data_IF_289365524338
#
_entry.id   IF_289365524338
#
_cell.length_a   1.000
_cell.length_b   1.000
_cell.length_c   1.000
_cell.angle_alpha   90.00
_cell.angle_beta   90.00
_cell.angle_gamma   90.00
#
_symmetry.space_group_name_H-M   'P 1'
#
loop_
_entity.id
_entity.type
_entity.pdbx_description
1 polymer ?
#
# COMPACT_ATOMS: atom_id res chain seq x y z
N UNK A 1 19.52 20.92 23.42
CA UNK A 1 20.49 19.70 22.83
C UNK A 1 19.60 19.32 21.62
N UNK A 2 19.40 20.25 20.29
CA UNK A 2 18.44 19.10 19.68
C UNK A 2 19.08 18.19 18.74
N UNK A 3 18.64 16.80 18.52
CA UNK A 3 19.18 15.96 18.27
C UNK A 3 18.35 15.89 16.72
N UNK A 4 19.44 16.25 15.86
CA UNK A 4 18.94 16.15 14.17
C UNK A 4 19.02 14.56 14.43
N UNK A 5 17.71 13.56 14.14
CA UNK A 5 17.18 12.63 13.44
C UNK A 5 17.74 12.95 12.12
N UNK A 6 19.06 12.40 11.64
CA UNK A 6 18.72 12.20 9.97
C UNK A 6 17.87 10.74 9.89
N UNK A 7 16.84 10.93 9.57
CA UNK A 7 16.16 9.98 8.90
C UNK A 7 15.68 9.92 7.39
N UNK A 8 16.46 10.33 6.69
CA UNK A 8 15.90 10.18 4.91
C UNK A 8 16.51 9.67 4.28
N UNK A 9 17.27 8.38 4.75
CA UNK A 9 18.51 7.92 3.50
C UNK A 9 17.54 6.87 2.71
N UNK A 10 16.33 5.76 3.67
CA UNK A 10 16.05 4.94 3.43
C UNK A 10 14.64 4.86 2.24
N UNK A 11 14.04 6.07 1.53
CA UNK A 11 13.03 6.53 1.23
C UNK A 11 13.31 6.27 -0.43
N UNK A 12 14.45 6.08 -1.02
CA UNK A 12 14.59 6.44 -2.27
C UNK A 12 15.22 4.73 -2.89
N UNK A 13 16.16 4.07 -2.09
CA UNK A 13 16.91 2.61 -2.34
C UNK A 13 15.64 2.16 -3.09
N UNK A 14 14.42 1.78 -3.70
CA UNK A 14 13.96 1.22 -4.51
C UNK A 14 13.78 1.53 -5.79
N UNK A 15 13.69 2.86 -5.95
CA UNK A 15 13.67 3.08 -7.13
C UNK A 15 15.03 3.91 -8.07
N UNK A 16 16.13 3.73 -7.13
CA UNK A 16 17.69 3.78 -7.67
C UNK A 16 18.02 2.36 -7.61
N UNK A 17 17.43 1.24 -7.58
CA UNK A 17 17.82 -0.01 -7.93
C UNK A 17 16.99 -0.51 -8.74
N UNK A 18 15.94 -0.08 -9.32
CA UNK A 18 15.02 -0.14 -10.47
C UNK A 18 16.08 0.35 -11.80
N UNK A 19 16.43 1.73 -11.80
CA UNK A 19 17.20 2.49 -12.36
C UNK A 19 18.29 2.00 -12.93
N UNK A 20 18.82 1.36 -11.72
CA UNK A 20 20.38 0.92 -12.20
C UNK A 20 19.86 -0.66 -12.91
N UNK A 21 18.95 -1.14 -12.55
CA UNK A 21 18.81 -2.53 -13.53
C UNK A 21 18.39 -2.32 -14.61
N UNK A 22 17.55 -1.16 -14.82
CA UNK A 22 17.45 -0.68 -16.31
C UNK A 22 18.59 -0.29 -17.38
N UNK A 23 19.60 0.50 -16.66
CA UNK A 23 20.51 1.05 -17.10
C UNK A 23 21.89 -0.22 -17.47
N UNK A 24 21.52 -1.27 -16.56
CA UNK A 24 22.80 -2.30 -16.93
C UNK A 24 22.26 -2.94 -17.64
N UNK A 25 21.05 -3.36 -18.14
CA UNK A 25 19.76 -4.21 -18.83
C UNK A 25 20.09 -3.30 -19.98
N UNK A 26 20.37 -2.12 -20.66
CA UNK A 26 19.87 -1.52 -21.81
C UNK A 26 21.55 -0.89 -22.01
N UNK A 27 22.22 -1.00 -21.11
CA UNK A 27 23.81 -0.95 -21.76
C UNK A 27 23.92 -2.12 -22.27
N UNK A 28 24.18 -3.04 -21.67
CA UNK A 28 24.45 -4.60 -22.24
C UNK A 28 23.68 -4.48 -23.55
N UNK A 29 22.53 -4.56 -23.77
CA UNK A 29 21.86 -4.18 -25.07
C UNK A 29 22.37 -3.31 -26.33
N UNK A 30 22.65 -2.50 -25.89
CA UNK A 30 23.45 -1.34 -26.62
C UNK A 30 24.72 -2.13 -27.68
N UNK A 31 26.06 -2.57 -26.29
CA UNK A 31 27.03 -2.78 -26.29
C UNK A 31 27.08 -4.43 -27.01
N UNK A 32 25.75 -5.11 -27.38
CA UNK A 32 25.49 -6.44 -27.88
C UNK A 32 25.37 -5.96 -29.59
N UNK A 33 24.29 -4.81 -29.70
CA UNK A 33 23.91 -4.51 -31.03
C UNK A 33 24.89 -4.43 -31.72
N UNK A 34 25.93 -3.34 -31.28
CA UNK A 34 27.38 -2.56 -31.62
C UNK A 34 28.44 -3.54 -31.88
N UNK A 35 28.59 -4.77 -31.45
CA UNK A 35 29.30 -5.95 -31.75
C UNK A 35 28.86 -7.19 -32.89
N UNK A 36 27.79 -7.11 -33.38
CA UNK A 36 26.91 -7.81 -34.43
C UNK A 36 25.82 -6.83 -35.36
N UNK A 37 27.25 -6.21 -36.25
CA UNK A 37 26.40 -5.67 -37.42
C UNK A 37 25.31 -6.40 -38.16
N UNK A 38 23.88 -6.43 -37.39
CA UNK A 38 23.26 -6.88 -38.75
C UNK A 38 22.76 -5.84 -39.78
N UNK A 39 21.45 -6.28 -40.83
CA UNK A 39 21.22 -4.97 -41.64
C UNK A 39 20.02 -4.38 -40.81
N UNK A 40 19.71 -3.41 -41.21
CA UNK A 40 19.53 -1.84 -40.76
C UNK A 40 17.87 -2.35 -40.20
N UNK A 41 17.40 -3.10 -41.09
CA UNK A 41 16.08 -3.38 -40.70
C UNK A 41 15.72 -3.99 -38.97
N UNK A 42 17.07 -4.90 -38.93
CA UNK A 42 16.98 -6.16 -37.91
C UNK A 42 17.42 -4.88 -36.79
N UNK A 43 18.21 -4.20 -36.58
CA UNK A 43 18.63 -2.77 -35.90
C UNK A 43 17.68 -1.90 -35.45
N UNK A 44 17.08 -1.68 -36.25
CA UNK A 44 15.56 -1.07 -35.93
C UNK A 44 14.58 -1.48 -35.21
N UNK A 45 14.54 -2.96 -35.74
CA UNK A 45 14.07 -3.94 -34.46
C UNK A 45 13.86 -3.65 -33.21
N UNK A 46 15.29 -4.16 -33.01
CA UNK A 46 15.92 -4.73 -32.13
C UNK A 46 16.31 -3.16 -30.58
N UNK A 47 16.42 -2.12 -31.36
CA UNK A 47 16.72 -0.57 -30.82
C UNK A 47 14.75 -0.41 -30.09
N UNK A 48 13.77 -0.75 -31.13
CA UNK A 48 12.33 -0.96 -30.83
C UNK A 48 11.90 -1.83 -29.45
N UNK A 49 12.60 -2.85 -29.61
CA UNK A 49 12.66 -3.83 -28.91
C UNK A 49 13.08 -3.77 -27.16
N UNK A 50 14.44 -3.52 -27.56
CA UNK A 50 14.96 -3.03 -25.82
C UNK A 50 15.13 -1.62 -25.98
N UNK A 51 14.75 -0.92 -26.84
CA UNK A 51 14.25 0.78 -26.44
C UNK A 51 13.07 1.04 -25.39
N UNK A 52 12.12 0.73 -26.17
CA UNK A 52 10.84 0.76 -25.30
C UNK A 52 10.90 0.52 -23.83
N UNK A 53 10.92 -0.98 -23.38
CA UNK A 53 10.95 -1.27 -22.30
C UNK A 53 11.86 -0.94 -21.28
N UNK A 54 13.43 -0.25 -21.70
CA UNK A 54 14.46 0.12 -21.25
C UNK A 54 13.66 1.95 -20.61
N UNK A 55 12.74 2.90 -21.17
CA UNK A 55 12.48 3.96 -21.68
C UNK A 55 11.45 3.80 -20.25
N UNK A 56 10.86 2.48 -20.60
CA UNK A 56 9.22 2.56 -20.00
C UNK A 56 9.66 1.84 -18.30
N UNK A 57 10.52 1.14 -18.10
CA UNK A 57 11.63 1.20 -16.49
C UNK A 57 12.20 2.54 -16.22
N UNK A 58 12.86 3.40 -16.77
CA UNK A 58 12.92 4.68 -16.09
C UNK A 58 12.00 5.39 -16.13
N UNK A 59 10.69 5.61 -17.15
CA UNK A 59 9.94 6.34 -16.54
C UNK A 59 8.93 6.22 -15.79
N UNK A 60 8.78 4.58 -15.30
CA UNK A 60 7.82 3.92 -14.16
C UNK A 60 9.06 4.05 -12.46
N UNK A 61 10.05 3.75 -12.77
CA UNK A 61 11.09 4.02 -11.45
C UNK A 61 11.09 5.68 -10.97
N UNK A 62 11.23 6.30 -12.41
CA UNK A 62 10.78 8.11 -11.74
C UNK A 62 9.42 8.00 -11.28
N UNK A 63 8.08 7.99 -11.94
CA UNK A 63 7.36 8.12 -11.29
C UNK A 63 7.01 7.52 -9.81
N UNK A 64 7.48 6.43 -9.49
CA UNK A 64 7.24 5.50 -8.28
C UNK A 64 8.07 6.80 -7.30
N UNK A 65 9.78 7.16 -7.68
CA UNK A 65 10.07 8.09 -7.20
C UNK A 65 9.71 9.48 -6.63
N UNK A 66 8.91 10.27 -7.64
CA UNK A 66 8.08 11.66 -7.87
C UNK A 66 6.86 11.46 -6.58
N UNK A 67 6.76 10.26 -6.38
CA UNK A 67 5.22 9.67 -6.08
C UNK A 67 4.75 9.54 -4.19
N UNK A 68 4.17 9.79 -3.55
CA UNK A 68 4.29 9.87 -2.02
C UNK A 68 3.53 8.69 -1.70
N UNK A 69 3.90 7.24 -2.48
CA UNK A 69 3.66 5.92 -1.98
C UNK A 69 3.97 5.58 -0.72
N UNK A 70 2.83 4.88 0.28
CA UNK A 70 3.08 4.27 1.53
C UNK A 70 4.58 3.34 0.65
N UNK A 71 5.47 2.99 2.24
CA UNK A 71 6.24 1.81 1.94
C UNK A 71 5.99 0.87 1.69
N UNK A 72 5.15 0.19 2.16
CA UNK A 72 4.83 -1.09 2.14
C UNK A 72 4.69 -1.66 0.56
N UNK A 73 3.83 -0.58 -0.57
CA UNK A 73 3.60 -0.30 -1.77
C UNK A 73 5.31 -0.23 -2.60
N UNK A 74 5.87 0.26 -2.18
CA UNK A 74 7.32 0.63 -3.14
C UNK A 74 8.15 -0.77 -2.77
N UNK A 75 7.98 -1.51 -1.89
CA UNK A 75 8.31 -2.23 -1.89
C UNK A 75 7.97 -3.89 -2.33
N UNK A 76 6.53 -3.64 -2.36
CA UNK A 76 6.09 -4.67 -3.52
C UNK A 76 6.20 -4.40 -4.59
N UNK A 77 6.04 -3.73 -5.58
CA UNK A 77 6.90 -3.43 -6.38
C UNK A 77 8.24 -3.73 -6.98
N UNK A 78 8.93 -3.37 -6.00
CA UNK A 78 10.58 -3.79 -6.29
C UNK A 78 10.54 -5.74 -6.51
N UNK A 79 10.25 -6.31 -5.66
CA UNK A 79 9.43 -7.70 -5.12
C UNK A 79 8.97 -8.09 -6.79
N UNK A 80 8.31 -7.73 -6.93
CA UNK A 80 7.02 -8.05 -8.49
C UNK A 80 8.34 -7.90 -9.57
N UNK A 81 9.31 -6.83 -9.75
CA UNK A 81 10.26 -7.04 -10.65
C UNK A 81 11.53 -7.54 -10.84
N UNK A 82 11.83 -8.03 -9.39
CA UNK A 82 13.08 -8.91 -9.78
C UNK A 82 12.55 -10.20 -9.69
N UNK A 83 11.06 -10.53 -8.95
CA UNK A 83 10.53 -11.56 -9.28
C UNK A 83 10.27 -11.76 -10.52
N UNK A 84 9.75 -11.42 -11.52
CA UNK A 84 9.71 -11.35 -12.72
C UNK A 84 11.23 -11.36 -13.74
N UNK A 85 11.87 -10.95 -13.48
CA UNK A 85 13.01 -10.62 -14.01
C UNK A 85 13.91 -11.79 -13.51
N UNK A 86 13.77 -12.52 -12.56
CA UNK A 86 14.74 -14.23 -11.71
C UNK A 86 13.98 -14.80 -12.70
N UNK A 87 12.16 -14.82 -12.63
CA UNK A 87 11.43 -16.11 -13.71
C UNK A 87 12.34 -16.04 -14.97
N UNK A 88 12.14 -14.83 -15.62
CA UNK A 88 12.85 -14.61 -16.98
C UNK A 88 14.34 -15.76 -16.97
N UNK A 89 14.87 -15.08 -16.55
CA UNK A 89 16.35 -15.64 -15.85
C UNK A 89 16.43 -17.24 -16.05
N UNK A 90 15.40 -18.04 -14.81
CA UNK A 90 15.02 -19.22 -14.88
C UNK A 90 14.75 -19.98 -16.05
N UNK A 91 13.84 -18.86 -16.50
CA UNK A 91 13.29 -19.99 -17.68
C UNK A 91 14.37 -20.10 -19.25
N UNK A 92 15.05 -18.40 -19.03
CA UNK A 92 16.11 -19.09 -20.04
C UNK A 92 17.53 -19.48 -19.78
N UNK A 93 17.81 -19.49 -18.58
CA UNK A 93 18.87 -20.61 -18.06
C UNK A 93 18.18 -22.03 -17.95
N UNK A 94 16.84 -22.67 -18.14
CA UNK A 94 16.42 -23.95 -18.52
C UNK A 94 16.25 -24.16 -20.09
N UNK A 95 15.96 -22.92 -21.15
CA UNK A 95 16.24 -23.17 -22.41
C UNK A 95 17.78 -23.57 -22.96
N UNK A 96 18.48 -22.86 -21.83
CA UNK A 96 20.19 -22.72 -22.36
C UNK A 96 20.42 -24.32 -22.20
N UNK A 97 20.30 -24.65 -20.95
CA UNK A 97 20.46 -26.10 -20.79
C UNK A 97 19.79 -27.38 -21.76
N UNK A 98 18.64 -26.85 -22.43
CA UNK A 98 18.34 -27.71 -23.32
C UNK A 98 19.24 -27.58 -24.48
N UNK A 99 19.62 -26.75 -24.70
CA UNK A 99 20.04 -26.15 -26.30
C UNK A 99 21.98 -27.44 -25.90
N UNK A 100 21.51 -27.35 -24.72
CA UNK A 100 23.62 -28.19 -24.76
C UNK A 100 22.99 -29.45 -25.17
N UNK A 101 21.79 -29.92 -24.86
CA UNK A 101 21.76 -31.44 -25.87
C UNK A 101 21.19 -31.45 -27.24
N UNK A 102 20.74 -30.70 -28.00
CA UNK A 102 20.65 -30.62 -29.27
C UNK A 102 21.02 -29.25 -30.04
N UNK A 103 21.90 -29.51 -30.57
CA UNK A 103 22.69 -27.77 -31.22
C UNK A 103 21.80 -27.48 -32.27
N UNK A 104 21.02 -26.39 -31.89
CA UNK A 104 19.47 -25.91 -32.82
C UNK A 104 20.00 -24.77 -33.38
N UNK A 105 20.94 -24.61 -34.43
CA UNK A 105 21.14 -23.28 -35.40
C UNK A 105 21.54 -21.82 -34.43
N UNK A 106 22.65 -21.55 -34.37
CA UNK A 106 22.90 -19.90 -33.93
C UNK A 106 21.64 -19.08 -33.56
N UNK A 107 21.39 -19.26 -32.45
CA UNK A 107 20.84 -18.37 -31.44
C UNK A 107 21.35 -18.02 -30.52
N UNK A 108 21.61 -16.39 -30.77
CA UNK A 108 22.66 -15.85 -29.77
C UNK A 108 21.90 -15.26 -28.83
N UNK A 109 22.63 -16.48 -27.61
CA UNK A 109 22.07 -16.91 -26.31
C UNK A 109 21.60 -15.63 -25.30
N UNK A 110 22.78 -14.44 -25.60
CA UNK A 110 23.33 -13.13 -24.48
C UNK A 110 21.78 -13.18 -24.90
N UNK A 111 21.72 -12.46 -26.21
CA UNK A 111 20.30 -11.47 -26.47
C UNK A 111 19.43 -11.87 -26.03
N UNK A 112 18.77 -13.42 -26.26
CA UNK A 112 16.82 -14.00 -25.52
C UNK A 112 17.35 -13.92 -24.02
N UNK A 113 18.45 -13.95 -23.44
CA UNK A 113 17.93 -13.72 -21.96
C UNK A 113 18.07 -12.05 -21.41
N UNK A 114 18.97 -11.34 -22.66
CA UNK A 114 18.57 -9.76 -21.92
C UNK A 114 17.27 -9.46 -22.81
N UNK A 115 16.19 -9.54 -23.35
CA UNK A 115 15.38 -9.36 -24.06
C UNK A 115 14.12 -10.22 -23.55
N UNK A 116 14.05 -11.60 -22.84
CA UNK A 116 13.22 -12.07 -22.01
C UNK A 116 13.63 -11.12 -20.77
N UNK A 117 14.10 -11.29 -19.85
CA UNK A 117 14.59 -10.23 -18.41
C UNK A 117 14.13 -9.29 -18.53
N UNK A 118 14.40 -8.21 -20.14
CA UNK A 118 13.41 -7.01 -20.09
C UNK A 118 12.30 -6.94 -20.31
N UNK A 119 11.65 -7.67 -20.73
CA UNK A 119 10.13 -7.61 -21.28
C UNK A 119 9.45 -7.87 -20.23
N UNK A 120 9.95 -9.17 -18.94
CA UNK A 120 9.62 -9.53 -17.89
C UNK A 120 8.90 -7.97 -16.89
N UNK A 121 10.44 -7.59 -16.60
CA UNK A 121 10.76 -6.66 -15.87
C UNK A 121 9.93 -5.51 -15.91
N UNK A 122 9.17 -5.01 -17.22
CA UNK A 122 8.54 -4.09 -18.49
C UNK A 122 7.30 -4.38 -18.08
N UNK A 123 6.93 -5.45 -17.91
CA UNK A 123 5.22 -5.79 -17.43
C UNK A 123 5.11 -5.95 -16.19
N UNK A 124 5.76 -6.52 -15.59
CA UNK A 124 5.44 -6.36 -14.31
C UNK A 124 5.73 -5.11 -13.68
N UNK A 125 6.21 -3.92 -13.65
CA UNK A 125 6.61 -2.87 -13.80
C UNK A 125 5.05 -1.92 -13.93
N UNK A 126 5.02 -2.02 -15.16
CA UNK A 126 3.93 -1.52 -15.92
C UNK A 126 2.52 -1.89 -14.77
N UNK A 127 2.01 -3.08 -14.60
CA UNK A 127 1.16 -3.86 -13.67
C UNK A 127 1.33 -3.50 -12.47
N UNK A 128 2.25 -3.00 -11.87
CA UNK A 128 2.50 -2.20 -10.49
C UNK A 128 1.76 -0.52 -10.05
N UNK A 129 2.19 -0.43 -11.67
CA UNK A 129 2.49 1.02 -11.74
C UNK A 129 0.77 0.91 -11.93
N UNK A 130 -0.26 0.35 -12.37
CA UNK A 130 -1.84 0.48 -13.06
C UNK A 130 -2.47 -0.02 -11.59
N UNK A 131 -2.23 -0.90 -11.02
CA UNK A 131 -2.81 -0.84 -9.71
C UNK A 131 -2.19 0.24 -8.38
N UNK A 132 -1.07 0.76 -8.59
CA UNK A 132 -0.99 1.63 -7.79
C UNK A 132 -1.76 2.90 -8.19
N UNK A 133 -1.89 3.54 -9.44
CA UNK A 133 -3.03 4.44 -10.01
C UNK A 133 -4.55 3.66 -9.09
N UNK A 134 -4.83 2.87 -9.36
CA UNK A 134 -6.28 2.11 -9.10
C UNK A 134 -6.68 2.16 -7.86
N UNK A 135 -5.26 2.36 -6.58
CA UNK A 135 -5.98 2.58 -5.59
C UNK A 135 -5.28 3.58 -5.31
N UNK A 136 -4.97 4.74 -5.66
CA UNK A 136 -5.05 5.80 -5.44
C UNK A 136 -6.02 6.63 -5.93
N UNK A 137 -6.74 6.55 -6.68
CA UNK A 137 -8.04 6.99 -7.46
C UNK A 137 -9.63 6.27 -6.05
N UNK A 138 -9.05 4.90 -5.54
CA UNK A 138 -10.24 4.82 -4.50
C UNK A 138 -9.97 5.57 -3.35
N UNK A 139 -9.13 5.84 -2.79
CA UNK A 139 -8.61 6.76 -1.54
C UNK A 139 -8.98 8.02 -2.02
N UNK A 140 -8.53 8.87 -2.91
CA UNK A 140 -9.35 9.97 -3.29
C UNK A 140 -10.82 9.90 -3.36
N UNK A 141 -11.54 9.37 -4.25
CA UNK A 141 -12.56 8.85 -4.19
C UNK A 141 -13.71 9.01 -3.08
N UNK A 142 -12.59 7.95 -2.22
CA UNK A 142 -13.40 7.99 -0.68
C UNK A 142 -12.96 9.11 0.36
N UNK A 143 -11.82 10.12 -0.65
CA UNK A 143 -12.04 11.49 0.62
C UNK A 143 -13.33 12.27 0.15
N UNK A 144 -13.17 12.50 -1.12
CA UNK A 144 -13.69 13.40 -1.77
C UNK A 144 -15.27 13.25 -1.11
N UNK A 145 -15.81 11.87 -1.50
CA UNK A 145 -16.69 10.97 -0.69
C UNK A 145 -17.06 11.93 1.01
N UNK A 146 -16.14 11.48 1.79
CA UNK A 146 -15.90 11.94 2.99
C UNK A 146 -16.14 13.62 2.91
N UNK A 147 -15.57 14.42 2.10
CA UNK A 147 -15.63 15.75 2.43
C UNK A 147 -17.14 16.20 1.45
N UNK A 148 -17.62 15.26 1.00
CA UNK A 148 -18.82 15.58 0.27
C UNK A 148 -20.25 15.40 1.55
N UNK A 149 -19.80 14.47 1.79
CA UNK A 149 -20.89 13.56 3.24
C UNK A 149 -20.37 14.93 4.37
N UNK A 150 -19.42 15.56 4.30
CA UNK A 150 -19.67 16.31 5.64
C UNK A 150 -19.87 17.72 5.02
N UNK A 151 -20.42 18.03 3.82
CA UNK A 151 -20.83 19.34 3.64
C UNK A 151 -22.08 19.36 3.74
N UNK A 152 -22.82 18.02 3.40
CA UNK A 152 -24.26 17.79 3.72
C UNK A 152 -24.47 17.30 4.84
N UNK A 153 -23.37 17.15 6.02
CA UNK A 153 -23.48 16.09 6.85
C UNK A 153 -24.02 16.89 8.57
N UNK A 154 -25.13 17.50 8.27
CA UNK A 154 -26.13 17.69 9.31
C UNK A 154 -27.37 17.10 8.90
N UNK A 155 -26.67 15.43 8.51
CA UNK A 155 -27.60 14.39 8.93
C UNK A 155 -26.69 13.59 9.84
N UNK A 156 -27.07 13.46 11.09
CA UNK A 156 -28.28 12.73 12.03
C UNK A 156 -28.07 11.50 11.79
N UNK A 157 -27.01 10.71 12.39
CA UNK A 157 -27.06 9.40 13.33
C UNK A 157 -28.33 9.16 12.14
N UNK A 158 -28.12 8.07 10.71
CA UNK A 158 -29.17 7.47 10.65
C UNK A 158 -29.97 6.51 11.55
N UNK A 159 -31.39 7.31 11.72
CA UNK A 159 -32.42 6.17 13.04
C UNK A 159 -32.45 4.60 13.21
N UNK A 160 -31.23 4.35 12.77
CA UNK A 160 -31.21 3.02 12.70
C UNK A 160 -29.77 2.55 13.49
N UNK A 161 -28.79 3.37 14.11
CA UNK A 161 -27.64 2.74 14.89
C UNK A 161 -28.18 2.79 15.92
N UNK A 162 -28.54 1.73 16.56
CA UNK A 162 -28.21 1.68 18.06
C UNK A 162 -27.26 2.14 19.31
N UNK A 163 -27.95 2.69 19.28
CA UNK A 163 -27.01 3.48 21.10
C UNK A 163 -26.71 2.50 22.00
N UNK A 164 -25.66 1.36 21.56
CA UNK A 164 -25.34 0.54 23.02
C UNK A 164 -25.14 1.17 24.53
N UNK A 165 -24.19 2.23 24.74
CA UNK A 165 -23.89 2.84 25.97
C UNK A 165 -23.90 4.29 25.57
N UNK A 166 -24.53 5.46 26.26
CA UNK A 166 -24.06 6.55 26.65
C UNK A 166 -24.22 6.36 27.92
N UNK A 167 -22.73 7.26 28.16
CA UNK A 167 -22.66 8.20 29.85
C UNK A 167 -21.93 9.33 29.29
N UNK A 168 -21.73 10.32 30.26
CA UNK A 168 -21.73 11.63 30.77
C UNK A 168 -20.30 11.49 31.71
N UNK A 169 -19.14 11.66 31.08
CA UNK A 169 -17.75 12.08 32.30
C UNK A 169 -17.11 13.37 32.18
N UNK A 170 -16.99 13.96 33.76
CA UNK A 170 -15.83 14.70 33.67
C UNK A 170 -14.33 14.47 33.18
N UNK A 171 -14.23 14.96 32.09
CA UNK A 171 -12.19 14.30 31.65
C UNK A 171 -11.62 15.01 32.29
N UNK A 172 -11.92 15.89 33.47
CA UNK A 172 -10.58 16.15 34.41
C UNK A 172 -9.88 15.12 35.31
N UNK A 173 -11.12 13.64 35.67
CA UNK A 173 -10.92 13.04 36.89
C UNK A 173 -10.85 11.89 35.89
N UNK A 174 -11.88 11.17 34.61
CA UNK A 174 -11.40 10.54 33.87
C UNK A 174 -11.04 10.76 32.04
N UNK A 175 -10.04 10.38 32.04
CA UNK A 175 -9.28 10.55 30.98
C UNK A 175 -9.90 10.00 29.63
N UNK A 176 -10.27 10.51 28.27
CA UNK A 176 -10.69 9.86 27.58
C UNK A 176 -10.60 8.98 26.98
N UNK A 177 -9.28 8.73 26.76
CA UNK A 177 -8.67 7.53 26.19
C UNK A 177 -9.69 5.57 27.18
N UNK A 178 -9.46 6.27 28.69
CA UNK A 178 -9.96 5.26 29.95
C UNK A 178 -11.33 5.08 29.79
N UNK A 179 -11.75 6.11 29.10
CA UNK A 179 -13.73 6.00 29.46
C UNK A 179 -13.86 5.29 28.45
N UNK A 180 -13.30 5.42 26.75
CA UNK A 180 -13.25 4.71 25.90
C UNK A 180 -13.83 3.36 26.20
N UNK A 181 -12.45 2.72 26.60
CA UNK A 181 -12.16 1.54 27.31
C UNK A 181 -13.05 0.79 27.95
N UNK A 182 -13.11 1.82 29.04
CA UNK A 182 -14.31 1.36 30.03
C UNK A 182 -15.83 1.09 29.58
N UNK A 183 -15.76 2.07 28.27
CA UNK A 183 -17.32 1.59 27.98
C UNK A 183 -17.22 0.42 27.05
N UNK A 184 -16.55 0.06 25.87
CA UNK A 184 -16.18 -1.25 24.93
C UNK A 184 -16.19 -2.19 25.96
N UNK A 185 -15.46 -2.04 27.14
CA UNK A 185 -15.79 -3.62 28.44
C UNK A 185 -16.83 -3.87 29.02
N UNK A 186 -17.61 -2.49 29.23
CA UNK A 186 -19.04 -2.78 29.46
C UNK A 186 -20.05 -3.56 28.58
N UNK A 187 -19.92 -2.93 26.83
CA UNK A 187 -20.21 -3.61 26.15
C UNK A 187 -20.45 -4.63 26.13
N UNK A 188 -19.14 -5.64 25.74
CA UNK A 188 -18.83 -6.47 25.99
C UNK A 188 -18.65 -7.36 27.23
N UNK A 189 -19.15 -7.09 28.24
CA UNK A 189 -19.42 -7.58 29.62
C UNK A 189 -17.93 -8.17 29.77
N UNK A 190 -16.74 -7.69 29.84
CA UNK A 190 -15.62 -8.42 29.83
C UNK A 190 -14.94 -7.10 30.82
N UNK A 191 -14.02 -7.56 31.57
CA UNK A 191 -13.01 -7.15 32.61
C UNK A 191 -11.67 -6.16 31.04
N UNK A 192 -11.57 -4.94 31.67
CA UNK A 192 -10.58 -4.42 30.96
C UNK A 192 -9.22 -4.63 30.89
N UNK A 193 -8.59 -5.65 31.38
CA UNK A 193 -7.62 -6.46 31.70
C UNK A 193 -7.87 -7.74 30.75
N UNK A 194 -8.76 -7.98 30.54
CA UNK A 194 -9.34 -8.72 29.78
C UNK A 194 -9.35 -8.82 28.01
N UNK A 195 -9.61 -8.11 27.52
CA UNK A 195 -10.14 -6.93 26.37
C UNK A 195 -8.89 -7.58 25.52
N UNK A 196 -9.29 -8.32 24.33
CA UNK A 196 -8.21 -8.35 23.28
C UNK A 196 -7.72 -6.77 22.36
N UNK A 197 -8.76 -6.23 22.39
CA UNK A 197 -8.87 -4.78 21.66
C UNK A 197 -7.93 -3.97 22.68
N UNK A 198 -6.71 -3.01 21.95
CA UNK A 198 -6.12 -2.20 23.00
C UNK A 198 -6.58 -1.01 22.13
N UNK A 199 -6.89 -0.15 22.70
CA UNK A 199 -7.30 1.55 21.59
C UNK A 199 -6.19 2.00 21.24
N UNK A 200 -4.53 1.98 21.59
CA UNK A 200 -3.44 2.53 21.64
C UNK A 200 -2.94 1.82 19.67
N UNK A 201 -3.67 0.57 19.41
CA UNK A 201 -3.30 0.17 18.32
C UNK A 201 -3.95 1.09 17.27
N UNK A 202 -4.69 1.67 17.53
CA UNK A 202 -5.85 2.51 16.71
C UNK A 202 -6.11 4.11 16.57
N UNK A 203 -5.70 4.19 17.61
CA UNK A 203 -5.73 5.99 17.67
C UNK A 203 -4.50 6.12 18.91
N UNK A 204 -3.91 7.55 18.67
CA UNK A 204 -2.56 8.11 19.42
C UNK A 204 -3.77 8.72 20.57
N UNK A 205 -3.35 7.90 21.78
CA UNK A 205 -4.20 8.64 23.41
C UNK A 205 -3.83 9.44 23.63
N UNK A 206 -2.58 10.05 23.62
CA UNK A 206 -2.07 11.38 24.40
C UNK A 206 -2.55 12.38 23.42
N UNK A 207 -2.84 12.22 21.95
CA UNK A 207 -3.37 12.95 21.02
C UNK A 207 -4.92 13.25 21.74
N UNK A 208 -5.66 12.16 21.91
CA UNK A 208 -6.74 11.74 22.22
C UNK A 208 -7.46 12.64 23.14
N UNK A 209 -6.61 12.32 24.45
CA UNK A 209 -7.07 12.90 25.96
C UNK A 209 -6.49 14.59 26.02
N UNK A 210 -5.71 14.89 24.99
CA UNK A 210 -5.25 16.14 24.36
C UNK A 210 -6.38 17.06 24.04
N UNK A 211 -7.09 16.43 22.86
CA UNK A 211 -7.89 17.43 21.90
C UNK A 211 -9.00 17.14 22.61
N UNK A 212 -9.53 16.31 23.38
CA UNK A 212 -10.66 16.58 24.56
C UNK A 212 -10.85 17.06 25.38
N UNK A 213 -9.78 17.18 26.15
CA UNK A 213 -9.28 17.94 27.41
C UNK A 213 -9.02 19.23 27.24
N UNK A 214 -8.73 19.82 26.55
CA UNK A 214 -8.41 20.96 25.54
C UNK A 214 -9.27 21.94 25.43
N UNK A 215 -10.04 21.57 24.35
CA UNK A 215 -10.89 22.15 23.38
C UNK A 215 -12.58 22.12 24.44
N UNK A 216 -12.87 23.19 24.72
CA UNK A 216 -14.10 23.47 25.09
C UNK A 216 -15.89 23.22 24.67
N UNK A 217 -15.59 22.37 23.05
CA UNK A 217 -16.77 21.63 22.63
C UNK A 217 -15.87 21.00 21.13
N UNK A 218 -15.89 19.62 21.42
CA UNK A 218 -15.52 18.67 20.77
C UNK A 218 -16.28 17.60 20.07
N UNK A 219 -16.35 17.65 19.08
CA UNK A 219 -17.40 16.47 18.69
C UNK A 219 -16.23 15.39 17.80
N UNK A 220 -15.88 14.14 18.27
CA UNK A 220 -14.97 13.02 17.71
C UNK A 220 -15.85 11.73 17.27
N UNK A 221 -15.79 11.48 15.91
CA UNK A 221 -16.71 9.93 15.66
C UNK A 221 -15.54 9.34 14.72
N UNK A 222 -14.90 8.07 15.76
CA UNK A 222 -14.10 7.27 14.87
C UNK A 222 -14.43 5.68 14.97
N UNK A 223 -14.06 4.99 14.46
CA UNK A 223 -14.28 3.89 14.36
C UNK A 223 -13.30 2.77 15.03
N UNK A 224 -13.82 1.63 16.14
CA UNK A 224 -12.92 1.06 16.71
C UNK A 224 -13.24 -0.45 16.59
N UNK A 225 -12.98 -0.91 16.04
CA UNK A 225 -13.06 -2.64 15.25
C UNK A 225 -14.90 -2.68 14.51
N UNK A 226 -15.53 -2.75 15.88
CA UNK A 226 -16.91 -3.25 15.37
C UNK A 226 -18.24 -1.98 15.70
N UNK A 227 -17.40 -1.10 16.33
CA UNK A 227 -17.79 0.03 17.06
C UNK A 227 -17.47 1.10 16.08
N UNK A 228 -18.28 2.67 16.59
CA UNK A 228 -17.76 4.06 16.19
C UNK A 228 -18.15 4.38 17.77
N UNK A 229 -17.80 5.19 18.13
CA UNK A 229 -17.35 5.96 19.24
C UNK A 229 -17.73 7.43 18.64
N UNK A 230 -18.57 7.63 19.60
CA UNK A 230 -18.86 9.25 19.70
C UNK A 230 -18.37 9.70 21.10
N UNK A 231 -17.78 11.24 20.80
CA UNK A 231 -17.58 11.68 21.81
C UNK A 231 -17.84 13.41 21.02
N UNK A 232 -18.84 13.54 22.21
CA UNK A 232 -19.45 14.87 21.91
C UNK A 232 -19.62 15.97 23.13
N UNK A 233 -18.81 17.02 23.03
CA UNK A 233 -18.60 17.70 24.69
C UNK A 233 -18.20 16.49 26.19
N UNK A 234 -18.60 16.42 26.85
CA UNK A 234 -18.84 15.76 27.89
C UNK A 234 -19.19 14.20 28.00
N UNK A 235 -20.31 13.76 26.55
CA UNK A 235 -20.97 12.80 26.38
C UNK A 235 -20.37 11.92 25.71
N UNK A 236 -20.17 10.43 25.77
CA UNK A 236 -18.99 9.42 24.93
C UNK A 236 -20.44 8.87 24.67
N UNK A 237 -20.80 8.17 23.74
CA UNK A 237 -21.51 7.48 22.65
C UNK A 237 -20.61 6.01 22.33
N UNK A 238 -21.27 4.89 22.98
CA UNK A 238 -20.63 3.48 21.63
C UNK A 238 -21.83 3.45 20.42
N UNK A 239 -21.73 3.43 19.58
CA UNK A 239 -22.74 3.16 18.39
C UNK A 239 -22.22 1.60 17.89
N UNK A 240 -23.32 0.82 17.56
CA UNK A 240 -22.93 -0.43 16.86
C UNK A 240 -22.73 -0.33 15.21
N UNK A 241 -21.33 -0.14 14.24
CA UNK A 241 -21.51 -0.36 13.11
C UNK A 241 -22.40 -1.54 12.32
N UNK A 242 -23.62 -1.08 11.69
CA UNK A 242 -24.21 -1.68 11.22
C UNK A 242 -23.75 -2.45 10.46
N UNK A 243 -22.73 -2.17 9.49
CA UNK A 243 -22.20 -3.15 8.34
C UNK A 243 -21.18 -4.06 8.89
N UNK A 244 -20.78 -3.97 10.23
CA UNK A 244 -20.07 -4.97 10.91
C UNK A 244 -20.70 -6.34 10.76
N UNK A 245 -22.08 -6.12 11.59
CA UNK A 245 -23.26 -7.30 11.89
C UNK A 245 -23.48 -8.71 10.62
N UNK A 246 -22.99 -7.39 9.85
CA UNK A 246 -23.25 -8.30 8.52
C UNK A 246 -22.60 -9.15 7.64
N UNK A 247 -21.25 -8.85 8.17
CA UNK A 247 -20.00 -9.82 7.73
C UNK A 247 -19.57 -11.04 9.23
N UNK A 248 -19.95 -10.69 10.59
CA UNK A 248 -19.76 -11.78 11.25
C UNK A 248 -20.27 -12.72 11.40
N UNK A 249 -21.85 -13.41 10.67
CA UNK A 249 -22.76 -14.30 10.52
C UNK A 249 -22.03 -15.57 9.41
N UNK A 250 -21.17 -15.39 8.47
CA UNK A 250 -20.92 -16.14 7.48
C UNK A 250 -19.62 -17.14 7.49
N UNK A 251 -19.50 -16.81 8.47
CA UNK A 251 -17.67 -17.76 9.35
C UNK A 251 -17.84 -18.41 10.55
N UNK A 252 -18.63 -18.51 10.99
CA UNK A 252 -18.32 -19.54 12.33
C UNK A 252 -19.20 -20.75 12.45
N UNK A 253 -19.66 -21.17 11.30
CA UNK A 253 -20.48 -22.66 11.37
C UNK A 253 -20.08 -23.94 10.42
N UNK A 254 -19.20 -23.70 10.18
CA UNK A 254 -18.72 -24.52 9.32
C UNK A 254 -16.97 -25.27 10.53
N UNK A 255 -17.37 -25.91 11.33
CA UNK A 255 -16.59 -26.98 12.28
C UNK A 255 -17.71 -28.02 12.63
#
# INVERSE_FOLDING_TARGET
MVSVRRGTRSRHLPSVLIAALAIGLGGGGIVHVLRHPEPPVVWASEFLFVGVPIVGLVYGSYWMASRHLPSRFRWSVVRWVLGSASVAGVVTLGYLLGQSVEPIADAELGFTIVLVSLYGAFVSLFTAVSNGRRYLDRTRSERDSSERGHAGGRRILSPETDILVEQQYEWTDTPPAHAVVAAIAAVENTEITEMDVTLYDHIHTDALNRIVTTETSVVLLFPLETYWVLIDGDTLSILQDPVATHRGVQGKDIL
#
